data_IF_420786878625
#
_entry.id   IF_420786878625
#
_cell.length_a   1.000
_cell.length_b   1.000
_cell.length_c   1.000
_cell.angle_alpha   90.00
_cell.angle_beta   90.00
_cell.angle_gamma   90.00
#
_symmetry.space_group_name_H-M   'P 1'
#
loop_
_entity.id
_entity.type
_entity.pdbx_description
1 polymer ?
#
# COMPACT_ATOMS: atom_id res chain seq x y z
N UNK A 1 57.67 18.74 -28.61
CA UNK A 1 57.07 18.72 -29.55
C UNK A 1 55.79 18.43 -29.61
N UNK A 2 54.68 18.91 -30.14
CA UNK A 2 54.26 19.49 -30.58
C UNK A 2 53.45 18.85 -31.86
N UNK A 3 52.71 18.99 -32.25
CA UNK A 3 51.76 19.14 -33.51
C UNK A 3 50.45 17.66 -34.06
N UNK A 4 49.37 17.63 -33.56
CA UNK A 4 48.29 18.55 -34.45
C UNK A 4 48.42 18.48 -35.81
N UNK A 5 47.61 17.98 -36.61
CA UNK A 5 45.61 18.03 -35.96
C UNK A 5 44.98 17.53 -37.52
N UNK A 6 44.06 16.78 -37.27
CA UNK A 6 42.03 17.10 -37.72
C UNK A 6 41.30 15.74 -37.82
N UNK A 7 40.29 16.59 -36.35
CA UNK A 7 39.01 16.38 -37.15
C UNK A 7 38.08 16.19 -37.72
N UNK A 8 37.24 15.53 -37.51
CA UNK A 8 35.90 15.59 -38.19
C UNK A 8 34.61 15.70 -36.88
N UNK A 9 34.00 16.73 -36.77
CA UNK A 9 33.09 17.08 -36.13
C UNK A 9 32.16 17.47 -36.75
N UNK A 10 30.65 16.73 -36.99
CA UNK A 10 29.52 16.82 -37.31
C UNK A 10 28.41 15.71 -36.81
N UNK A 11 27.58 16.54 -35.61
CA UNK A 11 26.90 17.82 -35.88
C UNK A 11 25.22 17.87 -35.97
N UNK A 12 24.55 17.36 -35.09
CA UNK A 12 23.30 17.06 -35.15
C UNK A 12 23.03 17.78 -33.90
N UNK A 13 22.50 18.50 -33.65
CA UNK A 13 21.59 19.10 -32.58
C UNK A 13 19.88 19.00 -32.88
N UNK A 14 19.80 17.83 -32.62
CA UNK A 14 18.13 17.40 -32.89
C UNK A 14 17.94 18.26 -31.60
N UNK A 15 17.90 19.56 -31.74
CA UNK A 15 16.40 20.80 -30.62
C UNK A 15 15.22 20.35 -31.44
N UNK A 16 14.40 19.41 -30.46
CA UNK A 16 13.31 19.06 -30.71
C UNK A 16 12.46 20.23 -30.08
N UNK A 17 11.28 21.23 -30.66
CA UNK A 17 10.82 22.10 -30.19
C UNK A 17 10.30 21.78 -28.40
N UNK A 18 10.39 22.61 -27.90
CA UNK A 18 9.58 22.77 -26.45
C UNK A 18 8.07 23.63 -27.16
N UNK A 19 7.31 22.59 -27.64
CA UNK A 19 5.75 22.98 -28.12
C UNK A 19 5.35 23.07 -26.50
N UNK A 20 5.36 24.53 -25.86
CA UNK A 20 4.58 24.91 -24.69
C UNK A 20 3.06 24.77 -25.56
N UNK A 21 2.27 24.40 -25.48
CA UNK A 21 0.85 24.77 -25.55
C UNK A 21 -0.20 23.70 -24.49
N UNK A 22 -0.71 24.02 -23.90
CA UNK A 22 -1.39 23.14 -22.40
C UNK A 22 -1.95 22.27 -22.43
N UNK A 23 -1.66 21.24 -22.04
CA UNK A 23 -2.37 20.20 -21.15
C UNK A 23 -1.86 18.96 -20.50
N UNK A 24 -2.04 19.05 -19.56
CA UNK A 24 -1.43 17.99 -18.50
C UNK A 24 0.30 17.47 -18.34
N UNK A 25 0.98 18.77 -17.38
CA UNK A 25 2.24 18.17 -16.85
C UNK A 25 2.22 16.85 -16.77
N UNK A 26 1.16 15.77 -16.59
CA UNK A 26 1.04 14.49 -15.70
C UNK A 26 0.97 13.06 -16.29
N UNK A 27 1.46 13.15 -17.49
CA UNK A 27 1.62 12.06 -18.20
C UNK A 27 2.84 11.73 -17.81
N UNK A 28 3.26 10.81 -17.20
CA UNK A 28 4.74 9.60 -17.22
C UNK A 28 4.17 9.12 -18.70
N UNK A 29 5.53 9.34 -19.80
CA UNK A 29 5.32 8.87 -20.87
C UNK A 29 6.09 7.52 -21.07
N UNK A 30 5.07 6.34 -21.20
CA UNK A 30 5.26 4.60 -21.25
C UNK A 30 6.59 4.24 -21.70
N UNK A 31 7.11 5.52 -22.55
CA UNK A 31 8.88 5.12 -22.95
C UNK A 31 9.49 5.40 -21.87
N UNK A 32 9.37 6.24 -21.09
CA UNK A 32 10.24 6.27 -20.14
C UNK A 32 10.12 4.76 -18.84
N UNK A 33 9.69 4.12 -19.13
CA UNK A 33 9.84 2.87 -18.53
C UNK A 33 10.67 1.95 -19.38
N UNK A 34 10.99 2.38 -21.01
CA UNK A 34 11.87 1.57 -21.88
C UNK A 34 12.80 2.50 -22.48
N UNK A 35 13.21 4.06 -22.07
CA UNK A 35 14.49 4.52 -21.73
C UNK A 35 14.92 4.48 -20.86
N UNK A 36 16.12 3.72 -20.54
CA UNK A 36 16.70 3.16 -19.67
C UNK A 36 16.37 2.56 -18.39
N UNK A 37 16.60 1.11 -18.54
CA UNK A 37 17.52 0.42 -17.45
C UNK A 37 18.55 0.85 -16.86
N UNK A 38 18.59 0.87 -15.42
CA UNK A 38 19.68 1.91 -14.62
C UNK A 38 21.22 1.36 -14.97
N UNK A 39 21.96 1.79 -15.16
CA UNK A 39 23.03 1.33 -14.24
C UNK A 39 23.48 1.00 -13.13
N UNK A 40 22.42 0.93 -12.26
CA UNK A 40 22.17 0.43 -10.40
C UNK A 40 22.53 -1.18 -10.18
N UNK A 41 22.19 -1.52 -10.98
CA UNK A 41 22.49 -3.38 -11.42
C UNK A 41 23.99 -4.01 -12.23
N UNK A 42 24.48 -2.96 -12.82
CA UNK A 42 25.61 -2.93 -13.87
C UNK A 42 26.63 -3.17 -12.39
N UNK A 43 27.53 -4.24 -13.37
CA UNK A 43 28.44 -4.62 -12.57
C UNK A 43 28.38 -6.05 -11.83
N UNK A 44 29.22 -6.80 -11.13
CA UNK A 44 29.32 -8.29 -10.67
C UNK A 44 29.09 -8.36 -9.64
N UNK A 45 27.67 -8.73 -8.73
CA UNK A 45 27.27 -8.67 -7.53
C UNK A 45 28.70 -9.33 -6.46
N UNK A 46 28.94 -8.58 -5.80
CA UNK A 46 30.16 -9.11 -4.52
C UNK A 46 29.52 -10.21 -4.19
N UNK A 47 30.69 -11.11 -3.70
CA UNK A 47 30.62 -12.46 -3.35
C UNK A 47 31.42 -12.91 -1.87
N UNK A 48 30.77 -13.40 -0.62
CA UNK A 48 31.65 -13.31 0.48
C UNK A 48 31.47 -14.33 1.13
N UNK A 49 32.38 -15.45 1.70
CA UNK A 49 32.34 -16.62 2.60
C UNK A 49 31.37 -16.12 3.68
N UNK A 50 30.55 -16.67 3.70
CA UNK A 50 29.83 -16.66 5.17
C UNK A 50 30.52 -17.40 6.42
N UNK A 51 31.63 -18.21 6.56
CA UNK A 51 32.38 -18.79 7.43
C UNK A 51 33.04 -17.56 7.89
N UNK A 52 33.85 -16.90 7.43
CA UNK A 52 34.85 -15.83 7.28
C UNK A 52 34.87 -14.71 7.30
N UNK A 53 33.81 -14.21 6.61
CA UNK A 53 33.59 -12.88 6.04
C UNK A 53 34.22 -12.44 5.36
N UNK A 54 35.07 -12.77 4.66
CA UNK A 54 36.09 -12.45 3.37
C UNK A 54 35.15 -12.70 2.16
N UNK A 55 35.69 -11.86 1.43
CA UNK A 55 35.56 -12.23 -0.48
C UNK A 55 35.55 -13.81 -0.72
N UNK A 56 34.55 -14.26 -1.16
CA UNK A 56 34.49 -15.65 -1.35
C UNK A 56 35.88 -16.23 -2.82
N UNK A 57 36.63 -16.71 -2.89
CA UNK A 57 37.58 -16.70 -3.78
C UNK A 57 37.71 -18.24 -4.30
N UNK A 58 36.96 -18.89 -4.16
CA UNK A 58 36.08 -20.71 -4.89
C UNK A 58 35.75 -20.61 -5.74
N UNK A 59 36.78 -20.83 -6.75
CA UNK A 59 35.29 -20.97 -8.08
C UNK A 59 34.45 -22.61 -7.63
N UNK A 60 33.27 -22.01 -7.63
CA UNK A 60 32.21 -22.99 -7.46
C UNK A 60 30.76 -22.91 -8.48
N UNK A 61 30.93 -23.77 -9.15
CA UNK A 61 29.86 -23.66 -10.30
C UNK A 61 28.60 -23.26 -9.67
N UNK A 62 28.22 -24.00 -8.81
CA UNK A 62 26.38 -23.46 -7.99
C UNK A 62 26.54 -21.66 -7.79
N UNK A 63 27.74 -21.12 -7.11
CA UNK A 63 27.74 -19.65 -7.25
C UNK A 63 27.94 -19.48 -8.14
N UNK A 64 28.82 -19.54 -9.67
CA UNK A 64 28.69 -18.92 -10.96
C UNK A 64 28.12 -18.67 -11.63
N UNK A 65 27.59 -19.65 -11.41
CA UNK A 65 26.01 -19.87 -12.24
C UNK A 65 24.99 -19.45 -11.63
N UNK A 66 24.76 -18.84 -10.77
CA UNK A 66 23.83 -18.25 -10.01
C UNK A 66 23.66 -16.71 -9.95
N UNK A 67 24.79 -16.70 -9.74
CA UNK A 67 25.48 -15.03 -9.70
C UNK A 67 25.50 -14.52 -11.04
N UNK A 68 25.83 -15.38 -12.30
CA UNK A 68 25.48 -14.50 -13.59
C UNK A 68 24.37 -14.12 -13.84
N UNK A 69 22.94 -15.13 -13.82
CA UNK A 69 21.72 -14.52 -13.53
C UNK A 69 21.40 -13.40 -12.60
N UNK A 70 21.74 -13.30 -11.61
CA UNK A 70 21.09 -12.66 -10.66
C UNK A 70 20.98 -11.17 -10.84
N UNK A 71 21.51 -10.14 -12.00
CA UNK A 71 21.76 -9.43 -11.80
C UNK A 71 20.39 -9.33 -13.00
N UNK A 72 20.64 -10.18 -13.98
CA UNK A 72 19.09 -10.37 -14.50
C UNK A 72 17.35 -10.52 -14.39
N UNK A 73 17.56 -11.30 -13.11
CA UNK A 73 16.66 -11.06 -12.25
C UNK A 73 16.26 -10.33 -11.47
N UNK A 74 17.02 -9.42 -11.06
CA UNK A 74 17.01 -8.15 -10.22
C UNK A 74 16.15 -7.25 -11.55
N UNK A 75 16.75 -6.74 -12.65
CA UNK A 75 16.42 -6.04 -13.12
C UNK A 75 14.94 -6.73 -13.86
N UNK A 76 14.66 -7.77 -14.62
CA UNK A 76 13.59 -8.42 -14.62
C UNK A 76 12.65 -7.84 -13.61
N UNK A 77 12.93 -8.25 -12.19
CA UNK A 77 12.26 -8.03 -10.97
C UNK A 77 12.01 -6.81 -10.90
N UNK A 78 12.57 -6.00 -11.18
CA UNK A 78 12.27 -4.21 -10.99
C UNK A 78 11.58 -3.76 -11.70
N UNK A 79 11.73 -4.49 -13.66
CA UNK A 79 11.21 -3.65 -14.57
C UNK A 79 9.58 -4.15 -14.33
N UNK A 80 9.49 -5.49 -14.04
CA UNK A 80 7.84 -5.71 -13.48
C UNK A 80 7.15 -5.04 -12.16
N UNK A 81 8.00 -4.61 -11.37
CA UNK A 81 7.54 -3.62 -10.41
C UNK A 81 7.13 -2.73 -10.96
N UNK A 82 7.88 -1.76 -11.33
CA UNK A 82 7.81 -0.62 -12.32
C UNK A 82 6.60 -0.30 -13.45
N UNK A 83 6.22 -1.46 -14.02
CA UNK A 83 5.11 -2.01 -14.57
C UNK A 83 3.69 -1.84 -13.94
N UNK A 84 3.70 -2.49 -13.03
CA UNK A 84 2.95 -3.21 -12.13
C UNK A 84 2.28 -1.76 -11.33
N UNK A 85 3.42 -0.68 -11.04
CA UNK A 85 3.17 0.32 -10.69
C UNK A 85 2.04 1.46 -11.36
N UNK A 86 3.02 1.44 -12.64
CA UNK A 86 2.27 2.68 -13.50
C UNK A 86 1.04 1.99 -13.86
N UNK A 87 0.67 0.59 -13.91
CA UNK A 87 -0.38 0.29 -14.59
C UNK A 87 -1.52 0.70 -12.89
N UNK A 88 -1.59 0.29 -11.74
CA UNK A 88 -1.92 0.68 -10.86
C UNK A 88 -2.43 2.29 -10.92
N UNK A 89 -1.32 3.49 -10.59
CA UNK A 89 -1.66 4.36 -10.81
C UNK A 89 -2.50 4.79 -12.33
N UNK A 90 -2.67 4.39 -13.76
CA UNK A 90 -3.99 4.28 -14.75
C UNK A 90 -5.00 4.45 -13.67
N UNK A 91 -5.06 2.83 -12.89
CA UNK A 91 -6.40 2.47 -13.27
C UNK A 91 -6.70 3.29 -11.97
N UNK A 92 -6.24 4.11 -10.50
CA UNK A 92 -6.47 4.76 -9.58
C UNK A 92 -7.02 5.79 -10.69
N UNK A 93 -5.88 6.76 -11.01
CA UNK A 93 -6.42 8.43 -12.01
C UNK A 93 -7.81 7.75 -12.53
N UNK A 94 -7.99 6.84 -13.07
CA UNK A 94 -9.69 6.39 -13.97
C UNK A 94 -10.52 6.50 -12.48
N UNK A 95 -10.74 5.85 -11.59
CA UNK A 95 -11.33 5.65 -10.59
C UNK A 95 -11.72 7.01 -9.74
N UNK A 96 -10.59 7.74 -9.35
CA UNK A 96 -10.68 8.99 -9.34
C UNK A 96 -11.74 10.12 -10.31
N UNK A 97 -11.47 10.04 -11.42
CA UNK A 97 -11.80 10.87 -12.47
C UNK A 97 -13.65 10.63 -12.24
N UNK A 98 -13.64 9.18 -12.67
CA UNK A 98 -15.35 8.77 -12.46
C UNK A 98 -15.74 9.03 -11.08
N UNK A 99 -15.20 9.19 -10.51
CA UNK A 99 -15.83 8.97 -8.87
C UNK A 99 -16.46 10.29 -8.58
N UNK A 100 -15.18 11.54 -9.05
CA UNK A 100 -15.76 12.84 -9.16
C UNK A 100 -16.77 13.40 -9.69
N UNK A 101 -17.00 12.96 -10.49
CA UNK A 101 -18.02 12.91 -11.73
C UNK A 101 -19.51 12.48 -11.59
N UNK A 102 -19.16 10.97 -10.57
CA UNK A 102 -21.02 10.77 -10.14
C UNK A 102 -21.02 11.39 -8.98
N UNK A 103 -19.68 11.80 -8.12
CA UNK A 103 -20.10 12.68 -6.44
C UNK A 103 -20.41 13.93 -7.02
N UNK A 104 -20.06 14.58 -8.14
CA UNK A 104 -20.70 16.16 -8.45
C UNK A 104 -22.07 15.77 -9.02
N UNK A 105 -22.60 15.26 -10.06
CA UNK A 105 -23.91 14.57 -9.89
C UNK A 105 -24.74 14.65 -9.00
N UNK A 106 -24.45 13.28 -8.11
CA UNK A 106 -25.26 13.46 -6.96
C UNK A 106 -25.71 14.42 -6.29
N UNK A 107 -23.89 15.27 -5.86
CA UNK A 107 -24.45 16.50 -5.21
C UNK A 107 -25.07 17.69 -5.88
N UNK A 108 -25.30 17.89 -7.55
CA UNK A 108 -25.95 18.95 -8.23
C UNK A 108 -27.35 18.31 -7.43
N UNK A 109 -27.65 17.38 -7.93
CA UNK A 109 -29.23 16.64 -7.22
C UNK A 109 -29.60 17.48 -5.85
N UNK A 110 -28.81 17.69 -4.72
CA UNK A 110 -29.26 17.95 -3.73
C UNK A 110 -28.93 19.65 -3.84
N UNK A 111 -28.06 20.24 -4.47
CA UNK A 111 -28.09 21.69 -4.63
C UNK A 111 -26.47 22.09 -3.88
N UNK A 112 -25.73 20.76 -4.10
CA UNK A 112 -24.69 20.88 -3.47
C UNK A 112 -23.29 21.46 -4.42
N UNK A 113 -22.87 21.84 -3.98
CA UNK A 113 -21.56 22.69 -5.05
C UNK A 113 -20.90 21.41 -5.28
N UNK A 114 -19.64 21.82 -7.02
CA UNK A 114 -19.12 20.95 -7.26
C UNK A 114 -17.63 20.42 -6.45
N UNK A 115 -16.74 19.70 -6.76
CA UNK A 115 -15.62 19.40 -6.25
C UNK A 115 -14.82 19.27 -7.35
N UNK A 116 -13.71 19.85 -7.19
CA UNK A 116 -12.27 19.84 -8.28
C UNK A 116 -11.57 18.05 -7.95
N UNK A 117 -11.23 18.03 -8.98
CA UNK A 117 -9.99 16.63 -8.98
C UNK A 117 -8.74 17.19 -8.65
N UNK A 118 -7.71 17.34 -7.66
CA UNK A 118 -6.89 17.68 -7.50
C UNK A 118 -5.44 16.57 -7.49
N UNK A 119 -5.50 16.02 -9.18
CA UNK A 119 -4.48 15.22 -9.68
C UNK A 119 -3.20 14.72 -8.78
N UNK A 120 -2.47 16.09 -8.32
CA UNK A 120 -1.65 16.21 -7.62
C UNK A 120 -1.32 16.24 -6.30
N UNK A 121 -2.34 16.01 -5.37
CA UNK A 121 -3.11 14.99 -4.25
C UNK A 121 -3.49 14.07 -4.30
N UNK A 122 -4.38 13.64 -5.12
CA UNK A 122 -5.15 11.84 -5.62
C UNK A 122 -3.80 11.19 -5.73
N UNK A 123 -2.84 10.92 -6.26
CA UNK A 123 -2.35 10.54 -7.01
C UNK A 123 -0.47 10.68 -6.33
N UNK A 124 -0.59 11.36 -4.86
CA UNK A 124 0.89 11.55 -4.91
C UNK A 124 1.90 10.80 -4.51
N UNK A 125 0.81 9.69 -3.94
CA UNK A 125 1.70 8.79 -3.15
C UNK A 125 2.32 7.57 -4.30
N UNK A 126 1.48 7.48 -5.52
CA UNK A 126 1.63 6.85 -6.44
C UNK A 126 2.63 7.35 -7.03
N UNK A 127 2.94 9.15 -7.39
CA UNK A 127 3.25 9.29 -8.38
C UNK A 127 5.16 9.12 -7.96
N UNK A 128 5.18 9.73 -6.92
CA UNK A 128 6.37 9.60 -5.78
C UNK A 128 7.20 7.74 -5.78
N UNK A 129 5.72 7.42 -5.38
CA UNK A 129 7.04 5.81 -5.29
C UNK A 129 7.04 5.60 -6.69
N UNK A 130 6.33 5.71 -7.94
CA UNK A 130 6.89 5.75 -9.52
C UNK A 130 8.37 6.18 -10.33
N UNK A 131 8.57 7.66 -9.58
CA UNK A 131 9.39 8.62 -9.49
C UNK A 131 10.69 8.15 -8.99
N UNK A 132 10.10 7.22 -7.57
CA UNK A 132 11.54 7.09 -6.87
C UNK A 132 11.80 5.36 -7.88
N UNK A 133 11.20 4.66 -7.82
CA UNK A 133 11.54 3.51 -8.68
C UNK A 133 11.77 3.97 -10.32
N UNK A 134 11.72 5.19 -10.97
CA UNK A 134 13.08 5.60 -11.75
C UNK A 134 13.88 5.92 -12.16
N UNK A 135 13.97 6.75 -10.75
CA UNK A 135 15.35 7.17 -10.35
C UNK A 135 16.39 5.97 -9.54
N UNK A 136 15.70 5.20 -8.51
CA UNK A 136 16.94 3.85 -8.12
C UNK A 136 16.12 2.67 -7.69
N UNK A 137 16.04 1.55 -7.77
CA UNK A 137 16.04 0.43 -6.73
C UNK A 137 15.53 0.77 -5.05
N UNK A 138 14.20 0.39 -4.89
CA UNK A 138 14.05 0.78 -3.39
C UNK A 138 15.19 -0.14 -2.02
N UNK A 139 15.55 -1.00 -2.44
CA UNK A 139 16.68 -1.64 -2.08
C UNK A 139 17.57 -2.20 -3.03
N UNK A 140 18.99 -2.00 -2.44
CA UNK A 140 19.83 -3.38 -3.12
C UNK A 140 20.06 -4.34 -2.39
N UNK A 141 20.86 -5.63 -3.48
CA UNK A 141 21.86 -6.19 -2.65
C UNK A 141 23.02 -6.17 -2.92
N UNK A 142 23.93 -5.64 -1.65
CA UNK A 142 25.30 -5.25 -2.02
C UNK A 142 26.12 -6.93 -1.82
N UNK A 143 25.99 -8.26 -1.57
CA UNK A 143 26.57 -9.61 -1.91
C UNK A 143 25.79 -10.97 -1.58
N UNK A 144 26.23 -11.29 -1.83
CA UNK A 144 25.73 -12.97 -1.95
C UNK A 144 26.80 -13.34 -0.67
N UNK A 145 25.56 -14.13 0.33
CA UNK A 145 27.02 -14.79 1.71
C UNK A 145 26.61 -16.03 1.00
N UNK A 146 27.60 -16.67 0.96
CA UNK A 146 27.32 -18.35 0.60
C UNK A 146 28.37 -19.19 1.43
N UNK A 147 27.18 -19.95 2.03
CA UNK A 147 27.11 -21.03 2.83
C UNK A 147 27.43 -22.56 2.61
N UNK A 148 28.55 -23.11 3.15
CA UNK A 148 29.00 -24.75 2.44
C UNK A 148 27.59 -25.05 3.80
N UNK A 149 26.94 -25.70 3.25
CA UNK A 149 25.58 -26.66 3.75
C UNK A 149 26.17 -27.92 4.41
N UNK A 150 27.21 -28.77 4.16
CA UNK A 150 28.02 -29.67 4.63
C UNK A 150 28.27 -29.81 5.59
N UNK A 151 29.41 -28.70 5.45
CA UNK A 151 30.23 -27.95 6.65
C UNK A 151 29.06 -27.65 7.70
N UNK A 152 28.25 -26.73 7.98
CA UNK A 152 27.00 -26.47 8.96
C UNK A 152 26.32 -27.90 9.32
N UNK A 153 25.81 -28.46 8.48
CA UNK A 153 25.63 -30.22 8.78
C UNK A 153 26.81 -30.39 10.38
N UNK A 154 28.10 -30.72 9.65
CA UNK A 154 28.75 -31.34 10.66
C UNK A 154 28.94 -30.66 11.88
N UNK A 155 28.82 -29.44 12.03
CA UNK A 155 29.35 -28.77 13.44
C UNK A 155 27.60 -28.45 13.53
N UNK A 156 26.90 -28.09 13.20
CA UNK A 156 25.29 -28.15 14.21
C UNK A 156 25.45 -26.53 14.65
N UNK A 157 26.59 -25.72 15.10
CA UNK A 157 26.87 -25.06 15.60
C UNK A 157 26.82 -23.44 14.63
N UNK A 158 26.04 -22.18 15.17
CA UNK A 158 26.02 -20.97 14.54
C UNK A 158 27.42 -20.47 13.97
N UNK A 159 28.11 -20.10 12.53
CA UNK A 159 29.16 -19.60 12.52
C UNK A 159 29.89 -18.13 13.18
N UNK A 160 30.88 -17.65 14.03
CA UNK A 160 31.06 -16.43 14.45
C UNK A 160 31.28 -15.52 13.39
N UNK A 161 31.06 -15.55 12.21
CA UNK A 161 31.22 -13.93 11.38
C UNK A 161 29.59 -13.58 11.98
N UNK A 162 30.06 -11.75 11.24
CA UNK A 162 28.41 -11.16 11.45
C UNK A 162 28.12 -11.41 10.53
N UNK A 163 27.76 -12.23 9.48
CA UNK A 163 26.90 -13.03 8.67
C UNK A 163 26.05 -13.92 9.58
N UNK A 164 26.74 -14.68 10.47
CA UNK A 164 25.74 -15.88 11.06
C UNK A 164 24.98 -15.53 12.12
N UNK A 165 24.45 -14.03 11.99
CA UNK A 165 23.13 -13.65 13.19
C UNK A 165 22.17 -14.27 11.61
N UNK A 166 22.39 -14.29 10.29
CA UNK A 166 21.51 -14.53 8.80
C UNK A 166 21.05 -15.83 8.50
N UNK A 167 21.48 -17.22 9.53
CA UNK A 167 21.47 -18.57 9.75
C UNK A 167 20.86 -18.99 10.99
N UNK A 168 20.29 -20.13 10.93
CA UNK A 168 19.63 -20.78 12.07
C UNK A 168 19.61 -22.02 11.93
N UNK A 169 19.89 -22.93 13.29
CA UNK A 169 19.61 -24.34 13.17
C UNK A 169 18.22 -24.83 13.69
N UNK A 170 17.00 -24.39 12.99
CA UNK A 170 15.74 -25.35 13.34
C UNK A 170 15.92 -27.13 13.95
N UNK A 171 15.51 -26.50 15.07
CA UNK A 171 16.23 -28.37 15.60
C UNK A 171 14.31 -29.24 15.59
N UNK A 172 13.29 -28.43 15.38
CA UNK A 172 12.39 -29.58 15.16
C UNK A 172 12.22 -29.97 13.55
N UNK A 173 12.64 -28.67 12.65
CA UNK A 173 12.90 -29.05 11.69
C UNK A 173 14.33 -30.09 11.24
N UNK A 174 14.98 -29.64 12.12
CA UNK A 174 16.23 -30.51 11.63
C UNK A 174 16.60 -29.91 10.40
N UNK A 175 16.62 -28.83 10.01
CA UNK A 175 17.20 -28.03 9.02
C UNK A 175 17.91 -26.52 9.28
N UNK A 176 18.71 -26.13 8.51
CA UNK A 176 19.30 -24.82 8.24
C UNK A 176 18.28 -23.85 7.93
N UNK A 177 17.75 -22.84 8.83
CA UNK A 177 17.49 -21.97 7.90
C UNK A 177 18.00 -20.41 7.62
N UNK A 178 17.73 -19.56 7.24
CA UNK A 178 18.46 -18.28 6.09
C UNK A 178 17.12 -16.93 6.68
N UNK A 179 17.68 -15.74 6.99
CA UNK A 179 17.08 -14.93 6.68
C UNK A 179 17.97 -13.78 6.47
N UNK A 180 16.67 -12.97 5.86
CA UNK A 180 17.50 -11.39 5.54
C UNK A 180 16.82 -10.47 6.70
N UNK A 181 17.68 -10.02 7.28
CA UNK A 181 17.54 -8.40 7.84
C UNK A 181 17.72 -7.41 7.18
N UNK A 182 16.23 -6.17 6.81
CA UNK A 182 16.67 -5.14 6.39
C UNK A 182 16.56 -4.09 7.44
N UNK A 183 16.80 -2.67 7.62
CA UNK A 183 16.66 -1.29 8.55
C UNK A 183 16.55 0.02 7.35
N UNK A 184 15.54 0.57 7.76
CA UNK A 184 15.13 1.62 6.67
C UNK A 184 15.52 2.65 7.79
N UNK A 185 15.97 3.57 7.65
CA UNK A 185 15.87 5.29 8.10
C UNK A 185 15.14 5.74 7.72
N UNK A 186 14.04 6.32 8.15
CA UNK A 186 13.15 7.42 7.69
C UNK A 186 13.21 8.78 8.20
N UNK A 187 13.30 9.55 7.30
CA UNK A 187 13.51 11.28 7.62
C UNK A 187 12.69 11.80 7.40
N UNK A 188 11.75 12.55 8.04
CA UNK A 188 10.55 13.29 7.14
C UNK A 188 9.89 14.47 8.63
N UNK A 189 10.18 15.17 7.90
CA UNK A 189 8.81 16.58 8.85
C UNK A 189 7.63 16.77 8.88
N UNK A 190 6.94 16.72 10.13
CA UNK A 190 5.46 16.76 10.42
C UNK A 190 4.93 18.48 10.36
N UNK A 191 4.60 18.76 9.55
CA UNK A 191 4.21 20.20 10.23
C UNK A 191 3.42 20.28 11.17
N UNK A 192 3.73 21.07 12.67
CA UNK A 192 3.24 21.35 13.81
C UNK A 192 2.16 22.23 13.65
N UNK A 193 0.83 22.45 14.57
CA UNK A 193 -0.31 23.46 14.18
C UNK A 193 0.52 24.90 14.95
N UNK A 194 1.68 25.11 14.99
CA UNK A 194 1.97 26.17 15.33
C UNK A 194 2.69 27.10 13.94
N UNK A 195 2.88 26.66 12.76
CA UNK A 195 3.95 26.56 12.08
C UNK A 195 5.19 26.32 11.91
N UNK A 196 5.84 25.58 12.74
CA UNK A 196 6.95 24.75 12.81
C UNK A 196 6.69 23.82 12.33
N UNK A 197 8.23 23.19 11.59
CA UNK A 197 8.26 21.68 11.25
C UNK A 197 9.41 20.49 12.23
N UNK A 198 8.13 19.28 12.82
CA UNK A 198 8.69 18.17 13.45
C UNK A 198 9.12 17.57 12.77
N UNK A 199 10.94 17.58 12.74
CA UNK A 199 11.83 16.37 12.66
C UNK A 199 11.46 15.55 12.84
N UNK A 200 11.32 14.06 11.78
CA UNK A 200 11.61 12.88 13.10
C UNK A 200 11.89 11.94 12.15
N UNK A 201 13.30 11.14 13.23
CA UNK A 201 13.89 10.23 12.05
C UNK A 201 13.11 8.62 12.70
N UNK A 202 12.74 7.59 11.76
CA UNK A 202 12.25 6.71 12.12
C UNK A 202 13.12 5.24 11.46
N UNK A 203 13.66 4.47 12.63
CA UNK A 203 14.15 3.47 12.31
C UNK A 203 13.40 2.28 11.91
N UNK A 204 12.93 1.80 10.57
CA UNK A 204 12.08 0.65 10.88
C UNK A 204 12.96 -0.60 10.30
N UNK A 205 12.68 -1.70 10.98
CA UNK A 205 13.42 -3.11 10.91
C UNK A 205 12.35 -4.32 10.19
N UNK A 206 12.64 -4.82 9.56
CA UNK A 206 11.97 -6.03 8.86
C UNK A 206 12.93 -7.36 9.26
N UNK A 207 12.73 -8.43 9.12
CA UNK A 207 13.10 -10.03 9.13
C UNK A 207 12.68 -10.69 8.27
N UNK A 208 12.65 -11.51 7.35
CA UNK A 208 11.67 -12.46 6.58
C UNK A 208 13.03 -13.65 6.90
N UNK A 209 12.15 -14.95 6.85
CA UNK A 209 12.99 -16.50 6.52
C UNK A 209 12.55 -16.44 5.05
N UNK A 210 13.40 -17.26 4.39
CA UNK A 210 13.65 -17.74 3.16
C UNK A 210 13.28 -18.92 2.96
N UNK A 211 13.37 -19.79 4.06
CA UNK A 211 12.34 -21.09 3.83
C UNK A 211 11.39 -21.11 3.86
N UNK A 212 10.54 -20.14 5.20
CA UNK A 212 8.91 -19.78 5.33
C UNK A 212 8.13 -18.85 4.49
N UNK A 213 8.86 -17.87 4.01
CA UNK A 213 8.33 -16.46 3.88
C UNK A 213 7.40 -15.79 4.84
N UNK A 214 7.49 -16.23 6.36
CA UNK A 214 7.12 -15.26 6.77
C UNK A 214 8.06 -14.97 7.67
N UNK A 215 7.68 -13.86 8.61
CA UNK A 215 8.67 -12.42 9.27
C UNK A 215 7.71 -11.78 9.87
N UNK A 216 8.62 -10.19 10.11
CA UNK A 216 8.03 -9.31 10.89
C UNK A 216 8.77 -8.07 10.02
N UNK A 217 7.91 -6.75 10.56
CA UNK A 217 8.49 -5.52 10.60
C UNK A 217 8.52 -4.91 11.96
N UNK A 218 8.98 -4.03 12.52
CA UNK A 218 9.51 -3.27 13.21
C UNK A 218 8.98 -1.56 12.91
N UNK A 219 8.11 -1.07 13.02
CA UNK A 219 8.45 0.61 13.09
C UNK A 219 7.66 1.46 14.29
N UNK A 220 8.90 1.69 15.40
CA UNK A 220 8.92 2.29 16.47
C UNK A 220 7.53 3.31 16.59
N UNK A 221 7.60 4.11 15.11
CA UNK A 221 6.26 4.96 15.02
C UNK A 221 5.99 4.59 13.71
N UNK A 222 4.07 4.99 13.65
CA UNK A 222 3.64 4.47 12.46
C UNK A 222 4.39 5.78 11.28
N UNK A 223 3.87 5.29 9.98
CA UNK A 223 4.75 6.46 9.05
C UNK A 223 3.43 7.54 8.87
N UNK A 224 3.38 8.59 8.55
CA UNK A 224 2.55 9.14 8.73
C UNK A 224 1.98 9.38 6.85
N UNK A 225 1.01 9.59 6.62
CA UNK A 225 0.91 10.51 4.90
C UNK A 225 1.90 11.54 4.67
N UNK A 226 2.91 12.39 5.40
CA UNK A 226 3.87 12.73 4.99
C UNK A 226 5.17 11.87 5.12
N UNK A 227 5.28 11.23 4.72
CA UNK A 227 6.09 10.34 4.50
C UNK A 227 6.36 9.83 2.87
N UNK A 228 7.43 10.63 2.22
CA UNK A 228 7.52 10.70 0.90
C UNK A 228 8.51 9.03 0.54
N UNK A 229 8.38 8.67 -0.38
CA UNK A 229 9.82 7.99 -0.68
C UNK A 229 10.95 8.32 -0.89
N UNK A 230 11.29 9.56 -1.16
CA UNK A 230 12.38 10.11 -1.08
C UNK A 230 12.89 10.60 0.63
N UNK A 231 11.87 10.10 1.42
CA UNK A 231 12.53 10.02 3.07
C UNK A 231 13.11 9.23 3.40
N UNK A 232 13.22 8.08 2.22
CA UNK A 232 13.73 6.58 3.01
C UNK A 232 15.46 6.79 2.45
N UNK A 233 16.05 6.15 3.37
CA UNK A 233 17.46 5.98 2.78
C UNK A 233 17.74 4.91 2.40
N UNK A 234 18.55 4.59 1.22
CA UNK A 234 18.98 3.34 0.54
C UNK A 234 19.20 2.10 1.57
N UNK A 235 17.99 1.13 1.40
CA UNK A 235 18.67 0.05 2.19
C UNK A 235 19.30 -1.32 1.38
N UNK A 236 20.46 -1.52 1.76
CA UNK A 236 21.62 -2.31 1.74
C UNK A 236 21.27 -3.46 2.53
N UNK A 237 21.00 -4.69 1.83
CA UNK A 237 21.13 -6.01 1.92
C UNK A 237 22.09 -7.19 1.68
N UNK A 238 22.33 -7.73 2.35
CA UNK A 238 23.10 -9.50 2.32
C UNK A 238 22.04 -10.60 2.04
N UNK A 239 22.21 -11.28 0.92
CA UNK A 239 21.58 -12.58 0.70
C UNK A 239 22.33 -13.76 0.92
N UNK A 240 21.77 -14.80 1.65
CA UNK A 240 22.19 -15.55 2.17
C UNK A 240 21.89 -16.47 0.93
N UNK A 241 22.87 -17.57 0.75
CA UNK A 241 22.99 -18.93 -0.02
C UNK A 241 23.19 -19.95 0.68
N UNK A 242 22.57 -21.00 0.79
CA UNK A 242 23.39 -22.58 0.60
C UNK A 242 23.68 -23.18 -0.56
N UNK A 243 25.34 -23.98 -0.39
CA UNK A 243 25.61 -24.65 -1.38
C UNK A 243 25.92 -26.14 -0.74
N UNK A 244 25.98 -27.15 -1.47
CA UNK A 244 25.95 -28.61 -0.92
C UNK A 244 27.11 -29.53 -2.30
N UNK A 245 27.81 -30.04 -1.66
CA UNK A 245 28.37 -30.89 -2.81
C UNK A 245 27.40 -32.80 -2.81
N UNK A 246 26.47 -32.42 -2.18
CA UNK A 246 25.97 -33.73 -2.14
C UNK A 246 24.43 -33.66 -3.76
N UNK A 247 24.51 -32.64 -4.22
CA UNK A 247 23.52 -32.12 -5.35
C UNK A 247 24.11 -31.71 -6.27
N UNK A 248 23.41 -31.96 -7.45
CA UNK A 248 24.26 -31.61 -8.96
C UNK A 248 24.26 -30.00 -9.01
N UNK A 249 25.12 -29.55 -9.57
CA UNK A 249 25.37 -27.76 -9.97
C UNK A 249 23.75 -27.35 -10.24
N UNK A 250 23.67 -28.12 -11.28
CA UNK A 250 22.74 -27.30 -12.15
C UNK A 250 21.32 -27.27 -11.61
N UNK A 251 20.97 -27.91 -10.65
CA UNK A 251 20.08 -28.66 -9.96
C UNK A 251 19.58 -27.53 -8.55
N UNK A 252 20.93 -26.84 -8.26
CA UNK A 252 21.25 -25.96 -7.17
C UNK A 252 20.57 -24.66 -7.59
N UNK A 253 21.38 -24.71 -8.94
CA UNK A 253 22.18 -23.53 -9.18
C UNK A 253 20.07 -22.79 -9.89
N UNK A 254 18.75 -23.78 -10.59
CA UNK A 254 17.48 -23.70 -10.52
C UNK A 254 16.43 -23.81 -8.96
N UNK A 255 17.14 -24.62 -7.87
CA UNK A 255 16.64 -24.11 -6.73
C UNK A 255 16.87 -22.86 -6.35
N UNK A 256 17.94 -22.51 -6.11
CA UNK A 256 18.34 -20.44 -5.77
C UNK A 256 17.62 -19.97 -6.35
N UNK A 257 16.94 -19.99 -7.94
CA UNK A 257 16.78 -19.10 -8.90
C UNK A 257 14.89 -18.73 -8.57
N UNK A 258 14.34 -19.78 -8.04
CA UNK A 258 13.16 -20.26 -7.83
C UNK A 258 12.94 -19.67 -6.73
N UNK A 259 13.22 -20.19 -5.20
CA UNK A 259 13.82 -19.66 -3.85
C UNK A 259 13.84 -18.02 -4.37
N UNK A 260 14.84 -17.70 -5.11
CA UNK A 260 15.11 -16.40 -5.00
C UNK A 260 13.89 -15.63 -5.56
N UNK A 261 13.35 -15.84 -6.92
CA UNK A 261 12.14 -14.92 -7.47
C UNK A 261 10.88 -15.31 -6.20
N UNK A 262 10.85 -16.40 -5.14
CA UNK A 262 9.23 -16.31 -4.87
C UNK A 262 10.11 -15.27 -3.14
N UNK A 263 11.24 -15.26 -2.72
CA UNK A 263 12.04 -14.40 -1.62
C UNK A 263 11.36 -13.21 -2.23
N UNK A 264 12.07 -12.85 -3.46
CA UNK A 264 12.03 -11.34 -4.04
C UNK A 264 10.68 -10.52 -3.66
N UNK A 265 9.10 -11.50 -3.76
CA UNK A 265 7.85 -11.09 -3.68
C UNK A 265 7.83 -10.31 -2.01
N UNK A 266 8.30 -10.93 -1.58
CA UNK A 266 8.08 -10.94 0.51
C UNK A 266 9.21 -10.22 0.77
N UNK A 267 10.32 -9.83 0.48
CA UNK A 267 11.66 -9.09 0.38
C UNK A 267 11.19 -7.35 0.31
N UNK A 268 10.55 -7.56 -0.82
CA UNK A 268 10.18 -5.80 -1.24
C UNK A 268 8.34 -5.74 -0.60
N UNK A 269 8.53 -5.33 0.83
CA UNK A 269 7.55 -4.76 1.39
C UNK A 269 7.72 -3.67 2.22
N UNK A 270 8.35 -2.43 1.33
CA UNK A 270 8.65 -1.13 2.16
C UNK A 270 7.50 -0.77 2.94
N UNK A 271 6.19 -0.81 2.88
CA UNK A 271 5.21 -0.10 3.85
C UNK A 271 3.89 -1.13 4.48
N UNK A 272 4.21 -2.54 4.65
CA UNK A 272 3.18 -2.85 4.58
C UNK A 272 1.73 -2.96 2.93
N UNK A 273 3.00 -2.50 2.20
CA UNK A 273 2.72 -2.13 1.04
C UNK A 273 1.38 -2.59 -0.24
N UNK A 274 1.79 -4.32 -0.03
CA UNK A 274 0.83 -5.10 -0.67
C UNK A 274 -0.23 -5.49 0.15
N UNK A 275 -0.44 -5.08 1.56
CA UNK A 275 -1.49 -5.26 2.23
C UNK A 275 -2.10 -3.65 2.08
N UNK A 276 -1.41 -2.57 1.93
CA UNK A 276 -2.37 -1.73 1.99
C UNK A 276 -2.54 -0.77 0.43
N UNK A 277 -2.13 -1.75 -0.53
CA UNK A 277 -2.30 -2.05 -2.31
C UNK A 277 -4.04 -2.64 -1.84
N UNK A 278 -3.89 -3.58 -1.34
CA UNK A 278 -5.51 -4.64 -1.45
C UNK A 278 -6.55 -3.44 -0.86
N UNK A 279 -6.75 -2.26 -2.23
CA UNK A 279 -8.08 -2.21 -2.22
C UNK A 279 -8.59 -1.13 -1.73
N UNK A 280 -8.05 0.11 -1.78
CA UNK A 280 -8.51 1.50 -1.51
C UNK A 280 -8.14 2.53 -1.72
N UNK A 281 -9.11 3.03 -2.47
CA UNK A 281 -9.55 3.66 -3.45
C UNK A 281 -9.80 5.08 -2.39
N UNK A 282 -8.88 6.13 -2.35
CA UNK A 282 -8.27 7.06 -1.12
C UNK A 282 -9.00 8.19 -0.94
N UNK A 283 -10.48 7.73 -1.58
CA UNK A 283 -11.02 9.15 -1.63
C UNK A 283 -11.67 9.60 -0.01
N UNK A 284 -11.90 9.15 0.72
CA UNK A 284 -11.99 9.85 1.64
C UNK A 284 -11.12 11.03 2.55
N UNK A 285 -9.93 10.27 2.08
CA UNK A 285 -8.70 11.37 2.53
C UNK A 285 -8.62 12.69 1.88
N UNK A 286 -8.90 12.44 0.32
CA UNK A 286 -8.68 13.10 -0.62
C UNK A 286 -10.22 14.17 -0.97
N UNK A 287 -11.17 13.58 -0.95
CA UNK A 287 -12.36 14.14 -1.20
C UNK A 287 -13.23 14.81 -0.14
N UNK A 288 -13.36 13.77 0.84
CA UNK A 288 -14.62 13.87 2.07
C UNK A 288 -14.35 15.18 2.39
N UNK A 289 -13.02 16.12 3.11
CA UNK A 289 -13.29 17.34 3.63
C UNK A 289 -13.06 18.21 2.88
N UNK A 290 -13.03 18.41 1.32
CA UNK A 290 -13.68 19.73 0.33
C UNK A 290 -15.41 19.04 0.27
N UNK A 291 -15.79 17.97 0.13
CA UNK A 291 -17.09 17.70 0.12
C UNK A 291 -17.86 17.72 1.26
N UNK A 292 -17.46 18.22 2.63
CA UNK A 292 -17.61 18.31 3.95
C UNK A 292 -17.89 20.06 3.40
N UNK A 293 -17.45 20.24 3.07
CA UNK A 293 -17.03 22.36 2.97
C UNK A 293 -18.50 22.60 2.06
N UNK A 294 -18.67 22.11 1.15
CA UNK A 294 -19.73 21.82 0.02
C UNK A 294 -20.71 21.72 0.39
N UNK A 295 -21.22 20.31 0.92
CA UNK A 295 -22.35 20.45 2.26
C UNK A 295 -22.75 21.37 2.78
N UNK A 296 -22.30 22.38 4.19
CA UNK A 296 -22.35 23.29 5.39
C UNK A 296 -22.32 24.35 4.44
N UNK A 297 -21.84 24.59 2.88
CA UNK A 297 -22.67 25.98 2.65
C UNK A 297 -24.24 25.81 2.10
N UNK A 298 -24.67 24.52 1.86
CA UNK A 298 -26.06 24.31 1.51
C UNK A 298 -26.93 24.34 2.78
N UNK A 299 -27.97 25.68 2.67
CA UNK A 299 -29.13 25.63 3.62
C UNK A 299 -30.38 24.38 3.78
N UNK A 300 -30.07 23.48 4.14
CA UNK A 300 -31.21 21.90 3.98
C UNK A 300 -31.93 22.74 4.70
N UNK A 301 -33.84 22.40 4.83
CA UNK A 301 -34.60 22.78 5.26
C UNK A 301 -34.93 21.68 6.92
N UNK A 302 -33.72 21.33 7.41
CA UNK A 302 -33.80 20.58 8.69
C UNK A 302 -33.18 21.22 10.23
N UNK A 303 -33.70 20.97 11.12
CA UNK A 303 -33.04 21.67 12.43
C UNK A 303 -32.31 21.16 12.89
N UNK A 304 -32.02 19.36 13.00
CA UNK A 304 -30.79 18.93 13.17
C UNK A 304 -29.72 18.60 12.39
N UNK A 305 -28.89 19.99 11.90
CA UNK A 305 -27.93 20.19 10.81
C UNK A 305 -26.82 19.00 11.70
N UNK A 306 -26.36 18.90 12.60
CA UNK A 306 -25.20 18.28 13.16
C UNK A 306 -25.38 16.97 12.89
N UNK A 307 -26.65 16.69 12.92
CA UNK A 307 -26.72 14.89 12.49
C UNK A 307 -26.84 14.67 11.10
N UNK A 308 -27.81 15.33 10.19
CA UNK A 308 -28.26 15.12 8.99
C UNK A 308 -27.37 15.49 7.99
N UNK A 309 -26.17 16.76 8.06
CA UNK A 309 -25.49 17.10 7.44
C UNK A 309 -24.18 15.97 7.12
N UNK A 310 -23.80 15.35 8.20
CA UNK A 310 -22.64 14.09 7.93
C UNK A 310 -23.39 13.15 6.89
N UNK A 311 -24.75 12.45 7.78
CA UNK A 311 -25.38 11.26 6.97
C UNK A 311 -25.72 11.53 5.58
N UNK A 312 -26.40 12.36 4.88
CA UNK A 312 -26.11 12.88 3.60
C UNK A 312 -25.14 13.30 2.97
N UNK A 313 -24.26 13.63 3.56
CA UNK A 313 -22.56 14.03 3.31
C UNK A 313 -22.04 12.23 2.65
N UNK A 314 -22.17 11.53 3.85
CA UNK A 314 -21.37 10.30 3.77
C UNK A 314 -22.31 9.35 2.81
N UNK A 315 -23.66 9.46 3.14
CA UNK A 315 -24.42 8.64 1.78
C UNK A 315 -24.10 9.23 0.69
N UNK A 316 -24.09 10.09 0.08
CA UNK A 316 -23.81 10.55 -1.09
C UNK A 316 -22.26 10.03 -1.78
N UNK A 317 -21.52 9.90 -0.87
CA UNK A 317 -20.73 9.31 -1.42
C UNK A 317 -20.01 8.26 -0.87
N UNK A 318 -20.79 7.19 -0.35
CA UNK A 318 -21.02 5.88 -0.46
C UNK A 318 -21.78 4.82 -1.77
N UNK A 319 -22.57 6.33 -1.96
CA UNK A 319 -23.25 5.80 -3.62
C UNK A 319 -22.67 5.98 -4.86
N UNK A 320 -21.60 6.93 -4.72
CA UNK A 320 -20.80 7.48 -5.63
C UNK A 320 -19.59 6.13 -5.79
N UNK A 321 -19.51 5.30 -4.51
CA UNK A 321 -18.26 4.56 -4.48
C UNK A 321 -18.87 3.00 -5.22
N UNK A 322 -20.21 3.30 -5.16
CA UNK A 322 -21.23 1.68 -5.08
C UNK A 322 -21.20 1.94 -6.93
N UNK A 323 -21.48 3.04 -7.15
CA UNK A 323 -20.98 3.11 -9.00
C UNK A 323 -19.95 2.94 -9.55
N UNK A 324 -19.31 3.34 -9.02
CA UNK A 324 -17.32 3.27 -9.67
C UNK A 324 -16.80 2.02 -9.30
N UNK A 325 -17.28 1.39 -7.97
CA UNK A 325 -16.81 -0.11 -7.22
C UNK A 325 -17.06 -0.93 -6.97
N UNK A 326 -18.40 -0.65 -6.78
CA UNK A 326 -19.49 -1.39 -6.13
C UNK A 326 -19.44 -1.53 -4.18
N UNK A 327 -20.14 -2.16 -3.76
CA UNK A 327 -20.28 -2.09 -2.09
C UNK A 327 -19.32 -2.76 -1.29
N UNK A 328 -18.67 -3.36 -2.07
CA UNK A 328 -17.88 -4.14 -1.01
C UNK A 328 -16.71 -3.25 -1.04
N UNK A 329 -16.10 -2.27 -1.87
CA UNK A 329 -15.10 -1.53 -0.94
C UNK A 329 -15.82 -0.88 -0.07
N UNK A 330 -16.55 -0.40 0.36
CA UNK A 330 -17.38 0.41 1.72
C UNK A 330 -17.31 -0.64 2.81
N UNK A 331 -17.39 -2.24 2.76
CA UNK A 331 -16.87 -2.75 3.95
C UNK A 331 -15.68 -3.03 4.29
N UNK A 332 -15.32 -3.60 3.05
CA UNK A 332 -13.97 -3.57 3.09
C UNK A 332 -13.26 -2.60 3.73
N UNK A 333 -13.42 -1.22 3.09
CA UNK A 333 -12.82 0.03 4.10
C UNK A 333 -13.13 -0.12 5.69
N UNK A 334 -14.14 0.29 5.60
CA UNK A 334 -15.00 0.34 7.26
C UNK A 334 -14.23 -1.09 8.19
N UNK A 335 -13.67 -2.41 7.39
CA UNK A 335 -13.64 -2.95 8.37
C UNK A 335 -11.67 -2.89 8.33
N UNK A 336 -11.10 -2.97 7.36
CA UNK A 336 -9.54 -2.33 7.66
C UNK A 336 -8.85 -0.98 8.79
N UNK A 337 -10.09 -0.02 8.25
CA UNK A 337 -9.90 1.07 9.44
C UNK A 337 -9.90 0.62 10.89
N UNK A 338 -10.70 -0.60 11.33
CA UNK A 338 -11.16 -1.30 12.67
C UNK A 338 -9.47 -2.10 12.26
N UNK A 339 -8.91 -2.90 11.54
CA UNK A 339 -7.92 -3.74 11.90
C UNK A 339 -6.60 -2.61 12.38
N UNK A 340 -6.01 -3.04 13.45
CA UNK A 340 -5.15 -2.60 14.14
C UNK A 340 -4.11 -2.28 13.24
N UNK A 341 -3.30 -1.62 12.80
CA UNK A 341 -2.26 -1.89 12.22
C UNK A 341 -0.86 -2.41 12.61
N UNK A 342 -1.23 -3.70 12.65
CA UNK A 342 -0.34 -4.41 13.63
C UNK A 342 0.83 -4.29 12.49
N UNK A 343 1.78 -3.01 13.23
CA UNK A 343 3.23 -2.86 12.90
C UNK A 343 4.00 -3.05 12.10
N UNK A 344 3.96 -5.00 12.21
CA UNK A 344 4.77 -5.87 12.62
C UNK A 344 4.70 -7.40 12.05
N UNK A 345 3.89 -7.21 11.11
CA UNK A 345 3.44 -8.50 10.01
C UNK A 345 4.01 -8.82 9.17
N UNK A 346 4.69 -9.54 8.43
CA UNK A 346 4.66 -9.96 6.60
C UNK A 346 5.15 -11.20 6.35
N UNK A 347 4.52 -11.22 5.04
CA UNK A 347 4.16 -12.39 4.62
C UNK A 347 2.54 -12.65 4.60
N UNK A 348 2.51 -14.65 5.03
CA UNK A 348 1.84 -15.55 5.22
C UNK A 348 1.04 -15.44 6.19
N UNK A 349 1.82 -14.86 7.23
CA UNK A 349 1.88 -14.67 8.99
C UNK A 349 2.84 -14.51 9.32
N UNK A 350 2.31 -14.08 11.37
CA UNK A 350 3.77 -13.45 11.83
C UNK A 350 4.63 -14.55 12.23
N UNK A 351 5.81 -14.20 12.02
CA UNK A 351 6.70 -15.13 12.53
C UNK A 351 7.91 -13.76 13.13
N UNK A 352 8.26 -13.71 14.71
CA UNK A 352 8.91 -12.95 15.23
C UNK A 352 10.62 -13.21 14.89
N UNK A 353 10.55 -14.17 14.76
CA UNK A 353 11.65 -14.43 14.02
C UNK A 353 13.25 -14.53 15.23
N UNK A 354 12.50 -14.51 16.34
CA UNK A 354 13.31 -14.51 17.84
C UNK A 354 14.51 -15.45 17.49
N UNK A 355 15.74 -15.40 16.94
CA UNK A 355 16.28 -16.04 16.44
C UNK A 355 18.00 -15.73 16.90
N UNK A 356 17.67 -14.86 17.76
CA UNK A 356 18.78 -14.11 18.83
C UNK A 356 17.98 -14.09 20.46
N UNK A 357 18.72 -13.95 20.94
CA UNK A 357 18.36 -13.78 22.59
C UNK A 357 18.42 -12.43 22.67
N UNK A 358 18.61 -11.70 21.79
CA UNK A 358 18.70 -10.18 22.23
C UNK A 358 17.92 -9.71 21.31
N UNK A 359 16.91 -10.02 20.27
CA UNK A 359 15.49 -9.52 19.75
C UNK A 359 14.13 -9.95 20.27
N UNK A 360 14.39 -9.08 21.16
CA UNK A 360 12.49 -9.26 21.87
C UNK A 360 11.90 -8.44 21.16
N UNK A 361 10.82 -9.00 20.24
CA UNK A 361 10.12 -8.48 19.24
C UNK A 361 8.65 -8.22 19.80
N UNK A 362 8.36 -8.86 20.71
CA UNK A 362 7.08 -9.03 21.34
C UNK A 362 6.24 -7.50 21.06
N UNK A 363 4.90 -7.81 20.52
CA UNK A 363 4.14 -6.38 19.90
C UNK A 363 3.18 -6.76 20.63
N UNK A 364 2.48 -5.16 21.36
CA UNK A 364 1.61 -5.20 22.15
C UNK A 364 0.41 -5.38 21.10
N UNK A 365 -0.11 -6.56 21.06
CA UNK A 365 -1.66 -6.34 19.83
C UNK A 365 -2.71 -6.68 21.57
N UNK A 366 -3.71 -5.85 20.87
CA UNK A 366 -4.61 -5.32 21.48
C UNK A 366 -6.20 -5.87 20.84
N UNK A 367 -6.73 -6.97 21.10
CA UNK A 367 -7.49 -7.45 19.69
C UNK A 367 -9.37 -6.63 20.27
N UNK A 368 -9.10 -5.94 21.54
CA UNK A 368 -10.24 -5.42 21.50
C UNK A 368 -10.26 -3.78 20.62
N UNK A 369 -9.35 -3.37 20.16
CA UNK A 369 -9.34 -2.34 19.30
C UNK A 369 -9.77 -2.28 17.97
N UNK A 370 -10.51 -3.86 17.56
CA UNK A 370 -11.24 -4.35 16.84
C UNK A 370 -12.88 -3.89 17.04
N UNK A 371 -13.12 -3.71 17.78
CA UNK A 371 -14.84 -4.00 18.42
C UNK A 371 -15.75 -3.25 18.05
N UNK A 372 -16.70 -3.25 17.30
CA UNK A 372 -18.21 -3.00 17.02
C UNK A 372 -18.15 -2.21 15.88
N UNK A 373 -18.86 -2.65 14.61
CA UNK A 373 -19.98 -1.29 14.23
C UNK A 373 -21.04 -0.73 14.78
N UNK A 374 -20.23 0.57 14.52
CA UNK A 374 -21.65 1.12 14.64
C UNK A 374 -23.10 1.31 13.23
N UNK A 375 -23.79 0.76 13.87
CA UNK A 375 -25.20 0.34 12.92
C UNK A 375 -26.34 1.16 13.35
N UNK A 376 -26.22 2.21 14.49
CA UNK A 376 -27.56 2.93 15.33
C UNK A 376 -27.72 4.36 14.11
N UNK A 377 -28.91 3.92 13.53
CA UNK A 377 -29.28 5.04 13.10
C UNK A 377 -29.67 6.26 14.03
N UNK A 378 -29.37 6.61 14.82
CA UNK A 378 -29.16 8.11 15.70
C UNK A 378 -27.55 8.51 15.67
N UNK A 379 -26.80 7.51 15.40
CA UNK A 379 -25.16 8.00 15.43
C UNK A 379 -25.39 8.18 13.64
N UNK A 380 -24.70 9.40 13.30
CA UNK A 380 -24.55 9.89 11.92
C UNK A 380 -23.68 8.46 10.61
N UNK A 381 -22.86 7.66 11.74
CA UNK A 381 -21.81 6.88 11.36
C UNK A 381 -23.00 5.69 10.99
N UNK A 382 -23.54 5.44 11.80
CA UNK A 382 -24.53 3.88 11.69
C UNK A 382 -25.91 4.55 10.66
N UNK A 383 -26.65 5.67 10.78
CA UNK A 383 -27.57 5.70 9.96
C UNK A 383 -27.01 5.89 8.35
N UNK A 384 -25.84 6.59 8.10
CA UNK A 384 -25.75 5.72 6.37
C UNK A 384 -25.75 4.40 6.48
N UNK A 385 -25.19 3.46 6.74
CA UNK A 385 -25.65 2.26 6.84
C UNK A 385 -27.10 2.15 6.13
N UNK A 386 -28.15 2.53 6.76
CA UNK A 386 -29.52 2.42 6.98
C UNK A 386 -29.90 3.03 5.46
N UNK A 387 -29.44 4.01 5.57
CA UNK A 387 -29.46 4.58 3.76
C UNK A 387 -28.68 3.90 3.29
N UNK A 388 -27.83 3.11 2.95
CA UNK A 388 -26.95 2.13 2.12
C UNK A 388 -27.87 1.37 1.59
N UNK A 389 -28.30 0.65 2.74
CA UNK A 389 -29.22 -0.60 2.78
C UNK A 389 -30.58 -0.34 1.71
N UNK A 390 -30.99 1.28 2.30
CA UNK A 390 -32.52 1.45 1.39
C UNK A 390 -31.94 1.43 -0.06
N UNK A 391 -31.18 2.81 -0.22
CA UNK A 391 -30.13 2.74 -1.70
C UNK A 391 -29.75 1.15 -2.46
N UNK A 392 -29.74 0.40 -1.74
CA UNK A 392 -29.62 -0.91 -2.31
C UNK A 392 -30.46 -1.83 -2.85
N UNK A 393 -31.58 -1.29 -2.54
CA UNK A 393 -33.05 -2.10 -2.58
C UNK A 393 -33.68 -1.62 -3.64
N UNK A 394 -33.94 0.23 -3.25
CA UNK A 394 -34.69 0.78 -3.87
C UNK A 394 -34.18 1.78 -4.87
N UNK A 395 -32.77 1.84 -4.90
CA UNK A 395 -31.73 2.48 -5.90
C UNK A 395 -31.97 4.15 -6.40
N UNK A 396 -32.32 4.25 -7.30
CA UNK A 396 -32.62 5.49 -7.70
C UNK A 396 -33.94 5.91 -7.24
N UNK A 397 -34.99 4.94 -6.72
CA UNK A 397 -36.24 5.27 -6.39
C UNK A 397 -36.12 6.15 -4.92
N UNK A 398 -35.55 5.32 -4.40
CA UNK A 398 -35.15 6.05 -3.04
C UNK A 398 -34.25 7.40 -2.89
N UNK A 399 -33.72 7.68 -4.01
CA UNK A 399 -32.42 9.06 -3.89
C UNK A 399 -33.60 9.89 -3.89
N UNK A 400 -33.80 9.29 -5.32
CA UNK A 400 -35.40 10.65 -5.95
C UNK A 400 -36.19 11.06 -4.95
N UNK A 401 -36.48 9.99 -4.36
CA UNK A 401 -37.33 10.54 -2.58
C UNK A 401 -37.18 11.26 -2.42
N UNK A 402 -35.92 11.28 -1.63
CA UNK A 402 -34.99 11.83 -0.66
C UNK A 402 -34.65 13.08 -0.88
N UNK A 403 -34.32 13.46 -2.63
CA UNK A 403 -34.66 14.58 -3.07
C UNK A 403 -35.40 15.12 -3.34
N UNK A 404 -36.16 15.02 -3.38
CA UNK A 404 -38.18 15.47 -3.73
C UNK A 404 -38.75 15.47 -2.82
N UNK A 405 -38.60 15.10 -1.40
CA UNK A 405 -38.63 15.51 -0.23
C UNK A 405 -37.66 16.77 0.54
N UNK A 406 -36.95 16.99 0.23
CA UNK A 406 -36.17 18.05 0.81
C UNK A 406 -36.51 19.29 -0.19
N UNK A 407 -36.66 19.01 -1.60
CA UNK A 407 -36.95 19.72 -2.51
C UNK A 407 -38.41 20.59 -2.20
N UNK A 408 -39.05 20.05 -1.49
CA UNK A 408 -39.80 20.64 -1.56
C UNK A 408 -40.80 20.62 -0.06
N UNK A 409 -39.44 20.63 0.71
CA UNK A 409 -39.88 20.97 2.60
C UNK A 409 -39.89 22.69 2.39
N UNK A 410 -41.20 23.31 2.24
CA UNK A 410 -41.62 24.68 2.88
C UNK A 410 -40.60 25.52 4.44
N UNK A 411 -40.64 23.97 5.33
CA UNK A 411 -40.50 24.49 6.46
C UNK A 411 -39.37 23.59 7.03
N UNK A 412 -38.44 24.05 8.09
CA UNK A 412 -37.11 23.04 8.39
C UNK A 412 -38.08 21.78 9.56
N UNK A 413 -37.41 20.74 9.32
CA UNK A 413 -38.04 19.16 10.00
C UNK A 413 -36.94 18.77 10.55
N UNK A 414 -37.72 17.86 11.13
CA UNK A 414 -36.33 16.60 11.50
C UNK A 414 -35.70 15.93 10.91
N UNK A 415 -34.51 16.26 9.95
CA UNK A 415 -33.86 15.29 9.20
C UNK A 415 -34.10 13.62 9.28
N UNK A 416 -34.00 13.68 10.51
CA UNK A 416 -34.03 12.00 10.87
C UNK A 416 -35.89 11.66 10.57
N UNK A 417 -36.72 12.22 11.03
CA UNK A 417 -37.74 11.85 10.74
C UNK A 417 -38.21 12.20 8.95
N UNK A 418 -38.05 13.23 8.29
CA UNK A 418 -37.91 13.03 6.64
C UNK A 418 -37.58 12.40 6.39
N UNK A 419 -36.30 11.13 6.60
CA UNK A 419 -35.48 10.01 6.30
C UNK A 419 -36.74 9.20 6.59
N UNK A 420 -37.09 8.85 7.97
CA UNK A 420 -38.07 7.66 8.19
C UNK A 420 -39.26 7.42 6.93
N UNK A 421 -39.99 9.43 7.21
CA UNK A 421 -40.91 9.09 6.20
C UNK A 421 -40.81 8.72 4.89
N UNK A 422 -39.48 9.02 4.21
CA UNK A 422 -38.86 8.61 2.93
C UNK A 422 -38.59 6.93 2.61
N UNK A 423 -38.19 6.68 3.94
CA UNK A 423 -37.75 4.83 3.97
C UNK A 423 -39.76 4.77 4.01
N UNK A 424 -40.20 5.06 4.76
CA UNK A 424 -41.94 4.28 4.74
C UNK A 424 -42.20 4.40 3.44
N UNK A 425 -42.28 5.15 2.53
CA UNK A 425 -42.98 5.52 1.45
C UNK A 425 -42.34 5.08 0.57
N UNK A 426 -40.94 4.50 0.69
CA UNK A 426 -40.33 3.93 -0.67
C UNK A 426 -40.40 2.34 -0.12
N UNK A 427 -40.37 1.81 1.21
CA UNK A 427 -40.07 0.51 1.29
C UNK A 427 -41.28 -0.03 1.52
N UNK A 428 -42.75 0.30 1.81
CA UNK A 428 -43.84 0.07 2.60
C UNK A 428 -43.93 -0.39 3.61
N UNK A 429 -42.54 -0.38 4.67
CA UNK A 429 -42.76 -1.10 6.18
C UNK A 429 -42.40 0.56 6.98
N UNK A 430 -43.06 0.15 8.19
CA UNK A 430 -42.64 1.18 8.79
C UNK A 430 -41.75 1.27 9.06
N UNK A 431 -40.84 2.65 9.72
CA UNK A 431 -39.46 3.11 9.64
C UNK A 431 -38.78 2.62 10.65
N UNK A 432 -39.65 2.50 11.52
CA UNK A 432 -38.37 1.23 12.70
C UNK A 432 -38.37 0.11 12.37
N UNK A 433 -39.13 -0.55 12.16
CA UNK A 433 -38.89 -2.09 11.84
C UNK A 433 -37.88 -2.47 10.33
N UNK A 434 -38.37 -1.16 9.46
CA UNK A 434 -37.17 -1.11 8.28
C UNK A 434 -35.53 -0.76 9.00
N UNK A 435 -35.36 0.46 10.15
CA UNK A 435 -33.93 0.65 10.46
C UNK A 435 -33.85 -0.17 11.67
N UNK A 436 -34.18 -1.05 12.17
CA UNK A 436 -34.28 -2.23 12.66
C UNK A 436 -33.69 -3.37 12.01
N UNK A 437 -34.49 -3.76 11.46
CA UNK A 437 -34.05 -4.97 10.32
C UNK A 437 -32.68 -4.69 9.37
N UNK A 438 -32.49 -3.27 8.88
CA UNK A 438 -31.35 -3.11 7.66
C UNK A 438 -30.67 -2.84 8.63
N UNK A 439 -30.32 -2.68 10.31
CA UNK A 439 -29.06 -2.17 10.76
C UNK A 439 -28.31 -3.94 11.29
N UNK A 440 -29.70 -5.02 11.30
CA UNK A 440 -29.20 -6.58 11.66
C UNK A 440 -28.31 -6.68 10.69
N UNK A 441 -28.81 -6.54 9.34
CA UNK A 441 -28.40 -7.24 7.82
C UNK A 441 -27.09 -6.15 7.51
N UNK A 442 -26.27 -5.21 8.00
CA UNK A 442 -25.72 -4.66 7.72
C UNK A 442 -24.78 -4.98 8.80
N UNK A 443 -24.85 -4.65 9.74
CA UNK A 443 -24.40 -5.65 10.80
C UNK A 443 -23.67 -6.95 10.38
N UNK A 444 -23.99 -7.53 10.26
CA UNK A 444 -23.98 -9.35 9.47
C UNK A 444 -23.36 -9.10 8.30
N UNK A 445 -23.35 -7.99 7.19
CA UNK A 445 -22.31 -8.16 5.76
C UNK A 445 -21.09 -7.60 6.60
N UNK A 446 -21.29 -6.59 7.43
CA UNK A 446 -19.89 -5.81 7.85
C UNK A 446 -18.97 -7.29 8.51
N UNK A 447 -19.45 -7.90 9.00
CA UNK A 447 -19.07 -8.74 9.80
C UNK A 447 -18.50 -10.02 8.61
N UNK A 448 -18.40 -10.07 7.92
CA UNK A 448 -18.26 -11.23 6.70
C UNK A 448 -16.76 -10.45 6.20
N UNK A 449 -16.42 -8.92 6.41
CA UNK A 449 -15.19 -8.57 5.98
C UNK A 449 -14.51 -8.16 7.63
N UNK A 450 -14.65 -8.64 8.36
CA UNK A 450 -13.72 -8.87 9.04
C UNK A 450 -12.85 -9.43 9.09
N UNK A 451 -11.44 -8.79 9.49
CA UNK A 451 -9.67 -9.30 9.30
C UNK A 451 -9.61 -10.51 10.44
N UNK A 452 -10.05 -12.23 10.03
CA UNK A 452 -9.16 -12.63 10.78
C UNK A 452 -8.05 -12.38 11.39
N UNK A 453 -6.84 -12.03 12.18
CA UNK A 453 -5.74 -11.56 12.43
C UNK A 453 -5.62 -12.79 13.10
#
# INVERSE_FOLDING_TARGET
MRSFYHQFLIGMAVILPISASGKDSSAIDPNIIELQPFVVYSGIIDVVDGFTGKPYHESNPVVDGFREEFNDILLGYHRRILKEEYSYMLVQAKFGTEFVQELNTLAQAFGIGTIGIYRDRFLNIERQILRRLIDDPFFRIDALVVWDLDRLERTKRRPKSKYGRDIRYNEESGRWERRVTTSWKVDFSIPHKDGWRQYIDILKEQGLNLETNKGYHFINRGLTQHVLPGDFEHVRLTYPIFISSKQPAQEQVQELKEKFLENLTHIYDPFSWAWRRNQRFRAETVFMPRFRRQVKLVRFPVVDTDWFEPVIMRFLFDVAIIKVQGVDEIYQWEMLRKVPVNRNMLGYGLDLLNWNEDEDRSVPYDPKHQDGVNVNFDNPQGARFILLDAYRRYTDTFFDALQAKLATAKKKSSGKELIKEVIEEVSGLEAEAYIKKASEIQKAELEKYRFKL
#
